data_IF_982577546954
#
_entry.id   IF_982577546954
#
_cell.length_a   1.000
_cell.length_b   1.000
_cell.length_c   1.000
_cell.angle_alpha   90.00
_cell.angle_beta   90.00
_cell.angle_gamma   90.00
#
_symmetry.space_group_name_H-M   'P 1'
#
loop_
_entity.id
_entity.type
_entity.pdbx_description
1 polymer ?
#
# COMPACT_ATOMS: atom_id res chain seq x y z
N UNK A 1 -36.49 -2.64 6.15
CA UNK A 1 -35.38 -2.59 7.19
C UNK A 1 -35.10 -1.08 7.58
N UNK A 2 -35.32 -0.80 8.98
CA UNK A 2 -35.21 1.12 8.45
C UNK A 2 -33.50 1.29 8.57
N UNK A 3 -33.30 2.39 7.78
CA UNK A 3 -31.38 2.68 7.90
C UNK A 3 -30.48 2.52 9.22
N UNK A 4 -31.58 2.99 10.12
CA UNK A 4 -30.79 3.38 11.75
C UNK A 4 -30.14 1.98 12.38
N UNK A 5 -31.66 0.85 11.81
CA UNK A 5 -31.41 -0.68 12.62
C UNK A 5 -29.89 -1.53 11.46
N UNK A 6 -29.87 -1.07 10.39
CA UNK A 6 -28.88 -1.42 9.15
C UNK A 6 -27.67 -0.62 9.69
N UNK A 7 -27.61 0.58 9.96
CA UNK A 7 -26.36 0.98 10.94
C UNK A 7 -25.71 0.39 12.10
N UNK A 8 -26.92 0.03 12.98
CA UNK A 8 -26.54 -0.63 13.92
C UNK A 8 -26.05 -1.87 13.93
N UNK A 9 -26.78 -2.50 13.18
CA UNK A 9 -26.48 -3.87 12.70
C UNK A 9 -24.88 -4.21 12.11
N UNK A 10 -24.59 -3.21 11.54
CA UNK A 10 -23.34 -3.02 10.84
C UNK A 10 -22.21 -2.40 11.89
N UNK A 11 -22.74 -1.66 13.10
CA UNK A 11 -21.78 -1.07 13.80
C UNK A 11 -21.49 -2.60 14.93
N UNK A 12 -22.11 -3.16 15.35
CA UNK A 12 -22.34 -4.35 15.89
C UNK A 12 -21.74 -5.50 15.55
N UNK A 13 -21.83 -5.44 14.21
CA UNK A 13 -20.86 -6.94 13.45
C UNK A 13 -19.03 -5.62 13.37
N UNK A 14 -18.92 -4.98 13.62
CA UNK A 14 -17.57 -4.66 13.85
C UNK A 14 -16.68 -4.96 14.54
N UNK A 15 -15.99 -6.11 14.58
CA UNK A 15 -14.97 -6.49 15.60
C UNK A 15 -13.60 -5.42 15.43
N UNK A 16 -13.79 -4.52 16.40
CA UNK A 16 -12.55 -3.23 16.90
C UNK A 16 -11.37 -4.18 17.57
N UNK A 17 -11.42 -5.13 17.61
CA UNK A 17 -10.27 -5.77 17.85
C UNK A 17 -9.98 -6.79 16.75
N UNK A 18 -10.57 -6.58 15.68
CA UNK A 18 -9.94 -7.60 14.41
C UNK A 18 -8.31 -6.58 13.99
N UNK A 19 -8.06 -7.55 14.22
CA UNK A 19 -5.85 -6.46 13.79
C UNK A 19 -6.11 -5.73 12.56
N UNK A 20 -7.07 -6.94 11.35
CA UNK A 20 -7.54 -6.31 9.88
C UNK A 20 -8.02 -4.97 9.29
N UNK A 21 -9.22 -4.89 10.96
CA UNK A 21 -9.66 -3.62 10.73
C UNK A 21 -8.75 -2.27 10.99
N UNK A 22 -8.18 -3.15 11.73
CA UNK A 22 -7.36 -1.67 12.61
C UNK A 22 -6.21 -1.45 11.71
N UNK A 23 -5.90 -2.46 11.00
CA UNK A 23 -4.34 -2.05 10.09
C UNK A 23 -4.81 -1.35 9.12
N UNK A 24 -5.94 -1.78 8.66
CA UNK A 24 -6.92 -0.70 7.50
C UNK A 24 -7.08 0.32 7.70
N UNK A 25 -7.68 0.98 8.77
CA UNK A 25 -8.38 1.84 9.34
C UNK A 25 -7.08 2.56 9.57
N UNK A 26 -6.10 2.00 10.21
CA UNK A 26 -4.55 3.24 10.86
C UNK A 26 -4.41 3.45 9.37
N UNK A 27 -4.48 2.97 7.94
CA UNK A 27 -3.88 2.96 6.39
C UNK A 27 -4.69 4.00 6.15
N UNK A 28 -6.40 4.66 6.53
CA UNK A 28 -6.56 5.28 5.84
C UNK A 28 -6.64 6.88 6.80
N UNK A 29 -6.39 6.97 7.77
CA UNK A 29 -5.98 7.85 8.72
C UNK A 29 -4.59 8.33 8.30
N UNK A 30 -3.45 7.36 8.16
CA UNK A 30 -2.33 7.66 7.94
C UNK A 30 -2.73 8.85 6.68
N UNK A 31 -2.86 8.57 5.53
CA UNK A 31 -3.37 8.80 4.35
C UNK A 31 -4.26 10.48 4.24
N UNK A 32 -5.01 10.51 4.89
CA UNK A 32 -5.87 11.66 5.32
C UNK A 32 -4.76 12.59 6.68
N UNK A 33 -3.93 12.03 6.97
CA UNK A 33 -3.03 12.61 8.00
C UNK A 33 -1.76 13.44 7.06
N UNK A 34 -1.19 12.45 5.85
CA UNK A 34 -0.58 12.89 4.77
C UNK A 34 -0.76 14.17 3.83
N UNK A 35 -2.53 13.68 3.81
CA UNK A 35 -2.99 14.73 2.82
C UNK A 35 -3.22 16.11 3.23
N UNK A 36 -3.76 16.35 4.75
CA UNK A 36 -3.67 17.37 5.32
C UNK A 36 -2.13 18.04 5.56
N UNK A 37 -1.26 17.44 5.82
CA UNK A 37 -0.05 17.91 5.86
C UNK A 37 0.66 18.33 4.82
N UNK A 38 0.37 18.10 3.61
CA UNK A 38 0.75 18.43 2.25
C UNK A 38 0.00 19.29 1.81
N UNK A 39 -1.26 19.54 2.08
CA UNK A 39 -2.24 20.54 1.48
C UNK A 39 -1.56 22.32 2.31
N UNK A 40 -1.52 22.43 3.20
CA UNK A 40 -0.65 23.36 4.30
C UNK A 40 0.58 23.68 3.14
N UNK A 41 1.11 22.77 2.54
CA UNK A 41 2.70 23.17 1.80
C UNK A 41 2.63 24.01 1.30
N UNK A 42 4.04 24.67 0.96
CA UNK A 42 3.79 25.87 -0.40
C UNK A 42 4.04 24.87 -1.75
N UNK A 43 3.39 25.52 -2.63
CA UNK A 43 3.59 25.25 -3.89
C UNK A 43 4.45 25.25 -4.30
N UNK A 44 5.47 25.04 -6.01
CA UNK A 44 6.55 25.27 -6.26
C UNK A 44 5.79 25.58 -8.05
N UNK A 45 6.51 26.43 -8.29
CA UNK A 45 6.06 27.07 -9.90
C UNK A 45 6.73 26.08 -10.53
N UNK A 46 7.99 25.20 -10.67
CA UNK A 46 8.38 24.28 -11.34
C UNK A 46 7.73 23.14 -11.06
N UNK A 47 6.53 22.48 -10.87
CA UNK A 47 6.16 21.22 -10.74
C UNK A 47 4.70 21.90 -10.63
N UNK A 48 4.25 23.35 -10.84
CA UNK A 48 3.12 23.63 -11.29
C UNK A 48 3.09 23.74 -13.29
N UNK A 49 2.93 22.83 -13.68
CA UNK A 49 3.31 22.77 -15.12
C UNK A 49 2.42 21.23 -15.89
N UNK A 50 1.86 21.29 -16.75
CA UNK A 50 1.19 20.16 -17.39
C UNK A 50 1.72 19.04 -17.56
N UNK A 51 3.13 18.96 -17.78
CA UNK A 51 4.14 17.73 -17.71
C UNK A 51 4.22 17.02 -16.18
N UNK A 52 4.46 17.54 -15.43
CA UNK A 52 4.18 17.29 -14.08
C UNK A 52 2.88 17.01 -13.53
N UNK A 53 1.88 17.03 -13.79
CA UNK A 53 -0.04 17.12 -14.26
C UNK A 53 0.22 15.81 -14.67
N UNK A 54 0.40 15.25 -15.97
CA UNK A 54 0.84 14.31 -16.50
C UNK A 54 1.69 12.92 -15.95
N UNK A 55 2.92 13.35 -15.57
CA UNK A 55 3.38 12.57 -14.73
C UNK A 55 2.85 11.99 -13.73
N UNK A 56 2.21 12.97 -13.08
CA UNK A 56 1.37 12.42 -11.93
C UNK A 56 0.29 11.18 -12.03
N UNK A 57 -0.53 11.60 -12.98
CA UNK A 57 -1.56 11.16 -13.22
C UNK A 57 -1.35 9.81 -13.73
N UNK A 58 -0.24 9.51 -14.86
CA UNK A 58 0.33 8.39 -14.89
C UNK A 58 1.08 7.43 -13.91
N UNK A 59 2.06 7.96 -12.43
CA UNK A 59 2.15 7.58 -11.61
C UNK A 59 1.12 7.11 -10.65
N UNK A 60 0.04 7.82 -10.36
CA UNK A 60 -0.66 7.37 -9.74
C UNK A 60 -1.59 6.15 -10.20
N UNK A 61 -2.21 5.95 -11.30
CA UNK A 61 -2.66 5.32 -12.24
C UNK A 61 -1.92 3.72 -12.08
N UNK A 62 -0.63 3.70 -12.59
CA UNK A 62 0.36 2.21 -12.41
C UNK A 62 0.68 1.97 -10.71
N UNK A 63 0.49 3.03 -10.01
CA UNK A 63 0.65 2.84 -8.79
C UNK A 63 -0.77 2.05 -8.09
N UNK A 64 -1.83 2.76 -8.57
CA UNK A 64 -2.98 2.07 -7.56
C UNK A 64 -3.72 1.03 -8.40
N UNK A 65 -2.48 0.66 -9.79
CA UNK A 65 -3.02 -0.99 -10.55
C UNK A 65 -2.16 -1.80 -9.40
N UNK A 66 -0.59 -1.11 -9.33
CA UNK A 66 -0.17 -2.59 -8.30
C UNK A 66 -0.34 -3.05 -7.22
N UNK A 67 -1.38 -1.88 -6.76
CA UNK A 67 -1.78 -1.88 -5.41
C UNK A 67 -3.04 -2.52 -5.08
N UNK A 68 -3.75 -1.86 -6.07
CA UNK A 68 -4.94 -2.72 -5.89
C UNK A 68 -5.09 -4.37 -6.39
N UNK A 69 -4.33 -4.65 -7.59
CA UNK A 69 -3.90 -5.91 -8.38
C UNK A 69 -2.65 -6.74 -7.33
N UNK A 70 -2.17 -6.04 -6.52
CA UNK A 70 -1.73 -6.98 -5.05
C UNK A 70 -2.41 -7.53 -3.58
N UNK A 71 -3.51 -6.10 -3.62
CA UNK A 71 -4.52 -6.91 -2.06
C UNK A 71 -5.38 -7.77 -3.44
N UNK A 72 -6.16 -7.59 -4.59
CA UNK A 72 -6.85 -8.92 -4.61
C UNK A 72 -6.34 -10.41 -5.30
N UNK A 73 -4.55 -10.05 -5.20
CA UNK A 73 -4.63 -11.35 -4.74
C UNK A 73 -3.76 -12.07 -4.04
N UNK A 74 -3.55 -11.39 -2.61
CA UNK A 74 -3.28 -11.63 -2.01
C UNK A 74 -3.70 -11.26 -0.66
N UNK A 75 -5.24 -10.73 -1.07
CA UNK A 75 -6.21 -10.21 0.22
C UNK A 75 -5.75 -9.12 1.26
N UNK A 76 -6.95 -9.05 2.20
CA UNK A 76 -6.62 -8.10 3.15
C UNK A 76 -5.60 -8.83 4.08
N UNK A 77 -5.37 -10.19 4.29
CA UNK A 77 -5.03 -10.71 5.31
C UNK A 77 -3.34 -10.74 4.69
N UNK A 78 -3.02 -11.56 3.46
CA UNK A 78 -2.09 -11.75 2.66
C UNK A 78 -1.14 -10.12 2.36
N UNK A 79 -1.97 -8.96 2.25
CA UNK A 79 -1.66 -7.47 2.32
C UNK A 79 -1.14 -7.10 4.05
N UNK A 80 -1.98 -7.33 4.54
CA UNK A 80 -1.21 -6.75 6.10
C UNK A 80 -1.19 -7.50 6.85
N UNK A 81 -0.97 -8.80 7.25
CA UNK A 81 -0.63 -9.91 7.82
C UNK A 81 -0.12 -10.81 7.59
N UNK A 82 0.27 -11.00 6.47
CA UNK A 82 1.08 -12.24 5.83
C UNK A 82 1.63 -13.27 6.69
N UNK A 83 3.32 -13.43 6.50
CA UNK A 83 3.81 -14.59 6.87
C UNK A 83 4.12 -14.58 8.29
N UNK A 84 3.68 -13.56 8.99
CA UNK A 84 4.09 -12.84 10.76
C UNK A 84 2.65 -13.21 11.42
N UNK A 85 1.05 -13.21 10.58
CA UNK A 85 0.52 -14.51 11.30
C UNK A 85 0.09 -15.63 10.94
N UNK A 86 0.93 -16.39 10.21
CA UNK A 86 0.63 -17.67 9.66
C UNK A 86 0.20 -17.84 8.52
N UNK A 87 -0.68 -16.97 7.79
CA UNK A 87 -1.11 -16.48 6.51
C UNK A 87 0.01 -16.62 5.14
N UNK A 88 0.37 -18.09 5.12
CA UNK A 88 1.41 -18.68 4.05
C UNK A 88 0.76 -19.60 2.40
N UNK A 89 0.80 -18.80 1.58
CA UNK A 89 0.32 -19.26 0.47
C UNK A 89 1.20 -20.88 -0.10
N UNK A 90 0.73 -21.92 -0.35
CA UNK A 90 1.31 -22.86 -1.02
C UNK A 90 2.63 -22.90 -1.52
N UNK A 91 2.47 -21.80 -2.63
CA UNK A 91 3.36 -21.25 -3.41
C UNK A 91 3.57 -19.60 -3.55
N UNK A 92 4.51 -19.35 -3.80
CA UNK A 92 4.54 -17.36 -4.56
C UNK A 92 3.38 -17.34 -5.70
N UNK A 93 2.79 -16.42 -5.68
CA UNK A 93 1.98 -15.75 -6.96
C UNK A 93 3.03 -15.58 -7.53
N UNK A 94 2.96 -16.09 -8.92
CA UNK A 94 3.95 -15.50 -9.67
C UNK A 94 3.34 -14.53 -11.29
N UNK A 95 1.72 -14.37 -10.89
CA UNK A 95 0.94 -13.66 -11.63
C UNK A 95 1.14 -12.25 -11.50
N UNK A 96 0.30 -11.25 -12.33
CA UNK A 96 0.35 -10.18 -12.15
C UNK A 96 -0.47 -9.49 -10.77
N UNK A 97 -0.02 -8.25 -10.24
CA UNK A 97 1.24 -7.87 -10.76
C UNK A 97 2.93 -7.93 -10.29
N UNK A 98 2.69 -9.23 -9.36
CA UNK A 98 4.17 -10.07 -9.17
C UNK A 98 5.13 -10.81 -10.03
N UNK A 99 4.71 -10.67 -11.28
CA UNK A 99 5.40 -10.59 -12.60
C UNK A 99 6.05 -9.66 -13.28
N UNK A 100 5.78 -8.19 -12.57
CA UNK A 100 6.33 -7.07 -13.10
C UNK A 100 7.46 -6.69 -12.34
N UNK A 101 7.02 -6.94 -10.87
CA UNK A 101 7.58 -6.60 -9.76
C UNK A 101 7.71 -7.49 -8.43
N UNK A 102 8.63 -7.23 -7.51
CA UNK A 102 8.39 -8.96 -6.63
C UNK A 102 7.61 -7.68 -5.30
N UNK A 103 7.78 -6.88 -5.09
CA UNK A 103 7.06 -5.63 -4.21
C UNK A 103 5.91 -4.71 -4.73
N UNK A 104 4.76 -5.14 -5.43
CA UNK A 104 4.60 -4.12 -6.30
C UNK A 104 3.11 -3.35 -5.11
N UNK A 105 3.02 -3.75 -3.78
CA UNK A 105 2.18 -3.03 -2.99
C UNK A 105 3.21 -2.00 -2.39
N UNK A 106 4.56 -2.23 -2.05
CA UNK A 106 5.61 -0.66 -2.16
C UNK A 106 5.99 -0.16 -3.15
N UNK A 107 6.48 -0.61 -4.05
CA UNK A 107 6.52 0.66 -5.24
C UNK A 107 5.32 1.10 -5.92
N UNK A 108 3.98 0.24 -5.93
CA UNK A 108 3.21 0.76 -6.44
C UNK A 108 2.33 2.22 -5.45
N UNK A 109 2.75 1.99 -3.65
CA UNK A 109 2.54 2.34 -2.86
C UNK A 109 3.29 3.88 -3.28
N UNK A 110 4.56 3.76 -3.45
CA UNK A 110 5.67 5.02 -3.59
C UNK A 110 4.82 6.00 -4.74
N UNK A 111 4.58 5.26 -5.67
CA UNK A 111 3.88 5.84 -7.31
C UNK A 111 3.09 6.83 -6.48
N UNK A 112 1.99 6.21 -6.02
CA UNK A 112 1.05 7.06 -5.81
C UNK A 112 1.30 8.05 -5.17
N UNK A 113 2.16 8.03 -3.58
CA UNK A 113 2.91 8.94 -2.90
C UNK A 113 3.45 10.05 -3.83
N UNK A 114 4.12 9.43 -5.05
CA UNK A 114 5.02 10.93 -5.88
C UNK A 114 3.80 11.55 -6.89
N UNK A 115 2.82 10.59 -7.58
CA UNK A 115 1.73 11.21 -8.37
C UNK A 115 0.94 12.31 -7.10
N UNK A 116 0.74 11.88 -6.15
CA UNK A 116 0.06 13.19 -5.08
C UNK A 116 0.64 14.21 -4.84
N UNK A 117 1.90 14.25 -4.61
CA UNK A 117 3.44 15.06 -4.70
C UNK A 117 3.10 16.13 -5.74
N UNK A 118 3.58 15.38 -7.18
CA UNK A 118 3.26 16.03 -8.81
C UNK A 118 2.00 16.78 -8.36
N UNK A 119 1.23 16.19 -8.24
CA UNK A 119 -0.52 16.80 -8.70
C UNK A 119 -0.33 18.06 -8.43
N UNK A 120 -0.11 18.52 -7.18
CA UNK A 120 -0.44 19.32 -6.53
C UNK A 120 0.61 19.94 -6.32
N UNK A 121 1.88 19.75 -6.72
CA UNK A 121 2.77 20.74 -7.34
C UNK A 121 3.57 21.03 -5.92
N UNK A 122 3.44 19.86 -4.86
CA UNK A 122 4.22 20.25 -3.44
C UNK A 122 5.46 19.74 -3.26
N UNK A 123 6.70 20.47 -3.35
CA UNK A 123 8.15 19.68 -3.28
C UNK A 123 8.07 18.76 -1.48
N UNK A 124 7.20 19.14 -0.99
CA UNK A 124 6.99 18.59 0.57
C UNK A 124 6.57 17.20 0.50
N UNK A 125 5.63 16.97 -0.77
CA UNK A 125 5.12 15.62 -1.40
C UNK A 125 5.99 14.97 -2.13
N UNK A 126 6.75 15.14 -2.66
CA UNK A 126 8.13 14.72 -3.09
C UNK A 126 9.13 13.72 -2.08
N UNK A 127 9.64 15.00 -1.02
CA UNK A 127 10.74 14.50 0.00
C UNK A 127 9.56 13.88 0.69
N UNK A 128 8.40 13.28 1.12
CA UNK A 128 7.69 12.71 1.89
C UNK A 128 7.66 11.26 0.83
N UNK A 129 7.70 11.39 -0.42
CA UNK A 129 7.95 10.06 -1.49
C UNK A 129 8.88 9.70 -0.86
N UNK A 130 10.20 10.32 -1.23
CA UNK A 130 11.68 9.86 -0.87
C UNK A 130 11.45 9.23 0.73
N UNK A 131 10.95 10.18 1.58
CA UNK A 131 11.20 9.32 2.82
C UNK A 131 10.36 7.43 2.50
N UNK A 132 8.94 7.78 2.16
CA UNK A 132 8.52 6.94 2.53
C UNK A 132 9.16 5.77 1.47
N UNK A 133 9.89 6.15 0.71
CA UNK A 133 10.78 5.05 -0.39
C UNK A 133 11.40 4.46 0.16
N UNK A 134 12.22 5.33 1.00
CA UNK A 134 13.85 4.73 1.87
C UNK A 134 13.15 3.86 3.02
N UNK A 135 12.13 4.25 3.63
CA UNK A 135 11.46 3.34 4.37
C UNK A 135 10.94 1.73 3.90
N UNK A 136 10.54 1.61 2.77
CA UNK A 136 10.17 0.27 2.54
C UNK A 136 11.11 -0.35 2.21
N UNK A 137 12.43 -0.27 1.20
CA UNK A 137 13.66 -0.15 0.79
C UNK A 137 13.95 -1.36 2.31
N UNK A 138 13.98 0.21 2.97
CA UNK A 138 14.90 -0.69 4.42
C UNK A 138 14.09 -1.71 5.23
N UNK A 139 12.56 -1.67 5.14
CA UNK A 139 11.78 -3.05 5.72
C UNK A 139 12.05 -4.34 4.15
N UNK A 140 12.17 -4.39 2.75
CA UNK A 140 12.02 -4.93 2.19
C UNK A 140 13.84 -6.31 2.44
N UNK A 141 14.70 -5.29 2.88
CA UNK A 141 15.83 -5.90 3.18
C UNK A 141 15.86 -7.27 4.36
N UNK A 142 14.81 -7.13 5.09
CA UNK A 142 14.47 -7.99 6.46
C UNK A 142 13.32 -8.94 5.38
N UNK A 143 12.56 -8.33 4.95
CA UNK A 143 10.99 -9.36 4.62
C UNK A 143 11.33 -9.96 3.84
N UNK A 144 12.49 -9.98 2.45
CA UNK A 144 12.19 -10.44 1.44
C UNK A 144 13.37 -12.13 1.93
N UNK A 145 14.37 -11.82 2.72
CA UNK A 145 15.02 -13.21 3.05
C UNK A 145 14.28 -13.77 4.07
N UNK A 146 13.09 -13.07 4.74
CA UNK A 146 12.65 -14.17 5.82
C UNK A 146 11.56 -15.01 4.81
N UNK A 147 11.10 -13.89 3.96
CA UNK A 147 9.81 -14.52 2.90
C UNK A 147 10.52 -15.60 2.10
N UNK A 148 11.61 -15.73 1.91
CA UNK A 148 12.73 -16.44 0.98
C UNK A 148 12.81 -17.75 1.76
N UNK A 149 13.33 -17.68 3.03
CA UNK A 149 13.36 -18.61 4.26
C UNK A 149 12.17 -19.72 4.30
N UNK A 150 11.12 -19.21 4.50
CA UNK A 150 9.90 -19.52 4.98
C UNK A 150 9.13 -20.49 3.35
N UNK A 151 9.54 -20.13 2.58
CA UNK A 151 9.05 -20.80 0.81
C UNK A 151 9.97 -21.76 1.10
N UNK A 152 11.46 -21.77 1.12
CA UNK A 152 12.48 -22.62 0.91
C UNK A 152 11.87 -24.13 2.04
N UNK A 153 11.94 -23.56 3.01
CA UNK A 153 11.36 -24.65 3.95
C UNK A 153 10.28 -25.62 3.76
N UNK A 154 9.37 -24.66 3.65
CA UNK A 154 8.14 -25.57 3.39
C UNK A 154 8.34 -26.64 1.96
N UNK A 155 9.24 -26.36 0.63
CA UNK A 155 9.37 -27.00 -0.09
C UNK A 155 10.21 -28.04 0.36
N UNK A 156 11.13 -27.62 1.27
CA UNK A 156 12.13 -28.91 1.34
C UNK A 156 11.35 -29.72 2.15
N UNK A 157 10.21 -29.65 3.37
CA UNK A 157 9.11 -30.55 3.90
C UNK A 157 8.31 -31.31 2.98
N UNK A 158 8.23 -30.79 1.78
CA UNK A 158 7.46 -31.22 1.19
C UNK A 158 8.09 -32.32 -0.30
N UNK A 159 9.56 -32.64 0.25
CA UNK A 159 10.06 -33.73 -0.38
C UNK A 159 10.43 -34.34 0.45
#
# INVERSE_FOLDING_TARGET
MGLQQIALDLYNDIDFHDKKFQIFTLGLFRDEIYRAAIADQATSPYLDNIICKIAAIACFTYGSSLVLGSMYKLGIVGTYLGDHFGFLFDERIVSFPFNICDNPMYDGSTLCFLGTGLFYAKPAGLFATALVYTMYQIVLLIEEPFTAKIYSNREEKKK
#
